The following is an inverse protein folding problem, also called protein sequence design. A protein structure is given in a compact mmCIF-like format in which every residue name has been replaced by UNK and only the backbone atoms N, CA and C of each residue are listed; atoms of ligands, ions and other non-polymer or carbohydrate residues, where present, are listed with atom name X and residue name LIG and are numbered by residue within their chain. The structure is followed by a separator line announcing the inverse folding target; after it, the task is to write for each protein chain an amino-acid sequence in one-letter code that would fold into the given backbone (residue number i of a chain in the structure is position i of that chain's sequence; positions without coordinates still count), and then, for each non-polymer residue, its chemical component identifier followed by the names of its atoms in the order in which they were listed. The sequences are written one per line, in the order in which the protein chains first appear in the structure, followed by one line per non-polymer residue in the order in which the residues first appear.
data_IF_341785216720
#
_entry.id   IF_341785216720
#
_cell.length_a   1.000
_cell.length_b   1.000
_cell.length_c   1.000
_cell.angle_alpha   90.00
_cell.angle_beta   90.00
_cell.angle_gamma   90.00
#
_symmetry.space_group_name_H-M   'P 1'
#
loop_
_entity.id
_entity.type
_entity.pdbx_description
1 polymer ?
#
# COMPACT_ATOMS: atom_id res chain seq x y z
N UNK A 1 -32.21 0.81 -12.47
CA UNK A 1 -30.92 -0.21 -11.59
C UNK A 1 -29.71 0.65 -12.72
N UNK A 2 -29.95 2.34 -12.22
CA UNK A 2 -28.27 2.80 -12.98
C UNK A 2 -27.34 3.43 -11.59
N UNK A 3 -27.58 3.28 -10.62
CA UNK A 3 -26.32 3.96 -9.79
C UNK A 3 -25.76 3.11 -9.74
N UNK A 4 -25.39 1.76 -9.62
CA UNK A 4 -24.45 0.34 -9.17
C UNK A 4 -23.85 0.76 -10.18
N UNK A 5 -23.72 1.42 -11.81
CA UNK A 5 -22.84 1.40 -13.07
C UNK A 5 -21.70 2.73 -12.05
N UNK A 6 -22.64 3.86 -12.35
CA UNK A 6 -21.67 5.27 -11.73
C UNK A 6 -20.27 4.80 -10.40
N UNK A 7 -21.29 4.28 -9.99
CA UNK A 7 -20.47 3.89 -8.19
C UNK A 7 -18.92 2.83 -9.01
N UNK A 8 -19.18 2.36 -9.52
CA UNK A 8 -18.30 1.21 -10.04
C UNK A 8 -17.48 1.89 -11.37
N UNK A 9 -17.70 2.77 -11.75
CA UNK A 9 -17.15 3.54 -12.44
C UNK A 9 -16.49 4.24 -11.62
N UNK A 10 -16.99 5.47 -11.08
CA UNK A 10 -15.89 6.25 -9.79
C UNK A 10 -15.20 5.74 -9.56
N UNK A 11 -15.10 4.53 -8.62
CA UNK A 11 -14.16 3.50 -7.77
C UNK A 11 -13.06 3.26 -8.27
N UNK A 12 -13.17 2.67 -9.58
CA UNK A 12 -12.13 1.99 -10.79
C UNK A 12 -11.53 3.63 -11.35
N UNK A 13 -12.17 4.90 -11.89
CA UNK A 13 -10.91 5.64 -11.96
C UNK A 13 -10.11 6.30 -10.86
N UNK A 14 -10.91 6.06 -9.17
CA UNK A 14 -10.03 6.59 -7.88
C UNK A 14 -8.75 5.49 -7.80
N UNK A 15 -9.05 4.61 -8.21
CA UNK A 15 -8.00 3.24 -8.20
C UNK A 15 -6.61 3.69 -9.14
N UNK A 16 -7.60 3.65 -10.50
CA UNK A 16 -6.12 4.11 -11.43
C UNK A 16 -5.88 5.82 -10.89
N UNK A 17 -6.33 6.33 -10.56
CA UNK A 17 -4.94 7.69 -10.07
C UNK A 17 -4.21 7.46 -9.02
N UNK A 18 -4.79 6.87 -7.75
CA UNK A 18 -3.92 6.99 -6.60
C UNK A 18 -2.72 5.80 -6.57
N UNK A 19 -3.24 4.78 -7.90
CA UNK A 19 -2.09 3.62 -8.23
C UNK A 19 -1.22 4.76 -9.08
N UNK A 20 -1.26 5.35 -10.00
CA UNK A 20 -0.60 6.26 -11.21
C UNK A 20 0.61 7.08 -10.08
N UNK A 21 -0.35 7.37 -9.28
CA UNK A 21 0.75 8.40 -8.31
C UNK A 21 1.48 7.41 -7.32
N UNK A 22 0.97 6.51 -6.85
CA UNK A 22 2.01 5.75 -6.09
C UNK A 22 3.18 5.16 -7.03
N UNK A 23 2.83 4.82 -7.72
CA UNK A 23 3.76 4.14 -9.02
C UNK A 23 4.81 5.49 -9.28
N UNK A 24 4.19 6.43 -9.22
CA UNK A 24 5.60 7.47 -9.67
C UNK A 24 6.44 7.89 -8.88
N UNK A 25 5.88 7.50 -7.73
CA UNK A 25 6.87 7.58 -6.24
C UNK A 25 7.69 6.67 -6.12
N UNK A 26 7.67 5.17 -6.34
CA UNK A 26 8.06 4.16 -6.65
C UNK A 26 9.04 4.55 -7.71
N UNK A 27 8.69 4.89 -8.99
CA UNK A 27 9.87 4.91 -10.35
C UNK A 27 10.57 5.49 -9.98
N UNK A 28 10.52 6.88 -9.59
CA UNK A 28 11.13 7.89 -9.10
C UNK A 28 12.14 7.40 -8.32
N UNK A 29 11.70 6.92 -7.09
CA UNK A 29 13.01 6.38 -6.08
C UNK A 29 13.47 5.21 -6.33
N UNK A 30 13.24 4.56 -7.66
CA UNK A 30 14.07 3.04 -8.11
C UNK A 30 14.79 3.64 -8.68
N UNK A 31 14.78 4.71 -9.79
CA UNK A 31 15.48 5.00 -11.09
C UNK A 31 16.41 6.20 -10.16
N UNK A 32 16.28 6.86 -8.93
CA UNK A 32 17.45 7.88 -8.54
C UNK A 32 18.25 7.31 -7.48
N UNK A 33 17.56 5.95 -6.72
CA UNK A 33 18.45 5.39 -5.44
C UNK A 33 18.43 3.99 -5.34
N UNK A 34 17.75 3.25 -6.62
CA UNK A 34 18.26 1.38 -6.99
C UNK A 34 16.87 0.85 -5.89
N UNK A 35 16.93 -0.18 -6.87
CA UNK A 35 15.84 -0.83 -5.91
C UNK A 35 15.80 -1.67 -4.50
N UNK A 36 15.49 -0.67 -3.49
CA UNK A 36 15.22 -0.90 -2.10
C UNK A 36 14.63 -2.13 -1.53
N UNK A 37 13.64 -2.34 -2.81
CA UNK A 37 12.67 -3.50 -2.18
C UNK A 37 13.71 -5.15 -2.14
N UNK A 38 14.90 -5.44 -2.78
CA UNK A 38 15.64 -6.79 -2.45
C UNK A 38 16.10 -6.82 -0.90
N UNK A 39 15.81 -7.59 -0.19
CA UNK A 39 15.99 -7.62 1.29
C UNK A 39 17.55 -7.84 1.01
N UNK A 40 17.98 -7.46 2.04
CA UNK A 40 19.45 -7.57 3.00
C UNK A 40 20.76 -7.48 2.02
N UNK A 41 21.22 -6.42 2.10
CA UNK A 41 22.78 -6.44 1.86
C UNK A 41 23.03 -4.66 2.13
N UNK A 42 23.07 -4.06 3.09
CA UNK A 42 23.09 -2.86 3.50
C UNK A 42 22.22 -1.88 2.24
N UNK A 43 21.55 -2.45 1.83
CA UNK A 43 21.38 -1.44 -0.17
C UNK A 43 19.46 -0.89 0.83
N UNK A 44 19.26 -1.26 2.09
CA UNK A 44 18.05 -0.28 2.43
C UNK A 44 18.76 0.90 3.44
N UNK A 45 20.00 0.95 4.27
CA UNK A 45 20.33 1.68 4.93
C UNK A 45 20.59 2.79 3.70
N UNK A 46 21.31 2.19 3.03
CA UNK A 46 21.97 3.49 2.03
C UNK A 46 21.11 4.18 1.32
N UNK A 47 19.59 3.07 0.65
CA UNK A 47 18.40 3.75 0.11
C UNK A 47 18.39 4.71 1.16
N UNK A 48 17.84 4.91 2.48
CA UNK A 48 17.35 5.14 3.64
C UNK A 48 18.18 6.73 3.79
N UNK A 49 19.70 6.55 4.04
CA UNK A 49 20.29 7.80 3.89
C UNK A 49 20.44 8.76 2.70
N UNK A 50 20.49 7.88 1.82
CA UNK A 50 20.15 9.13 0.21
C UNK A 50 18.89 9.56 0.30
N UNK A 51 17.54 9.09 0.68
CA UNK A 51 16.39 9.70 0.58
C UNK A 51 16.41 10.63 1.38
N UNK A 52 16.53 10.59 2.70
CA UNK A 52 16.55 11.75 3.63
C UNK A 52 17.57 12.82 4.05
N UNK A 53 18.65 12.93 2.73
CA UNK A 53 19.26 13.72 2.64
C UNK A 53 18.82 14.51 1.88
N UNK A 54 18.54 14.18 0.45
CA UNK A 54 17.86 14.68 -0.65
C UNK A 54 16.24 15.42 -0.50
N UNK A 55 15.54 14.64 0.51
CA UNK A 55 14.38 15.69 0.46
C UNK A 55 13.68 16.15 1.87
N UNK A 56 12.95 16.74 1.87
CA UNK A 56 12.62 17.49 3.12
C UNK A 56 11.57 17.14 3.47
N UNK A 57 11.42 17.51 5.04
CA UNK A 57 10.47 16.59 5.76
C UNK A 57 8.82 16.65 4.94
N UNK A 58 8.36 17.52 4.47
CA UNK A 58 7.07 18.17 4.06
C UNK A 58 7.29 16.75 2.45
N UNK A 59 8.15 16.96 1.64
CA UNK A 59 8.43 16.16 0.27
C UNK A 59 7.95 14.70 0.64
N UNK A 60 8.72 14.07 1.87
CA UNK A 60 8.93 12.74 2.31
C UNK A 60 7.68 12.28 3.43
N UNK A 61 6.81 13.16 3.25
CA UNK A 61 5.45 13.34 4.21
C UNK A 61 4.31 12.96 2.80
N UNK A 62 5.02 13.52 2.27
CA UNK A 62 3.43 13.72 0.55
C UNK A 62 4.05 12.54 -0.03
N UNK A 63 5.48 11.83 0.05
CA UNK A 63 5.66 10.64 -0.80
C UNK A 63 4.77 9.78 -0.34
N UNK A 64 5.08 10.19 1.08
CA UNK A 64 4.34 8.84 2.16
C UNK A 64 2.69 8.53 1.97
N UNK A 65 2.31 9.91 2.27
CA UNK A 65 0.70 10.10 1.91
C UNK A 65 0.01 9.61 0.40
N UNK A 66 0.68 10.16 -0.59
CA UNK A 66 0.69 9.16 -1.74
C UNK A 66 0.84 7.79 -2.30
N UNK A 67 1.68 7.00 -1.29
CA UNK A 67 1.73 5.53 -0.80
C UNK A 67 0.62 4.89 0.18
N UNK A 68 0.26 5.17 0.84
CA UNK A 68 -0.54 5.04 2.02
C UNK A 68 -2.52 5.29 1.61
N UNK A 69 -2.20 6.20 0.37
CA UNK A 69 -3.39 6.48 -0.29
C UNK A 69 -3.73 5.22 -1.55
N UNK A 70 -2.84 4.86 -1.82
CA UNK A 70 -3.12 3.58 -2.82
C UNK A 70 -3.28 2.04 -2.06
N UNK A 71 -2.34 2.24 -0.64
CA UNK A 71 -2.79 1.24 0.32
C UNK A 71 -4.00 0.88 0.69
N UNK A 72 -4.85 2.01 0.99
CA UNK A 72 -5.97 2.41 1.40
C UNK A 72 -6.90 1.92 0.14
N UNK A 73 -6.50 2.18 -1.21
CA UNK A 73 -7.59 1.75 -2.07
C UNK A 73 -7.77 0.43 -2.38
N UNK A 74 -6.48 -0.51 -2.04
CA UNK A 74 -5.98 -1.79 -2.68
C UNK A 74 -6.67 -2.46 -1.28
N UNK A 75 -6.71 -2.00 -0.30
CA UNK A 75 -7.39 -2.59 1.14
C UNK A 75 -9.02 -2.68 0.69
N UNK A 76 -9.49 -1.39 0.67
CA UNK A 76 -11.11 -1.48 -0.23
C UNK A 76 -11.40 -2.21 -1.33
N UNK A 77 -10.78 -2.42 -2.43
CA UNK A 77 -10.67 -2.91 -3.55
C UNK A 77 -10.88 -4.41 -2.92
N UNK A 78 -9.70 -5.24 -2.17
CA UNK A 78 -9.36 -6.51 -2.11
C UNK A 78 -10.63 -6.56 -1.17
N UNK A 79 -11.73 -6.28 -0.64
CA UNK A 79 -12.60 -6.48 0.12
C UNK A 79 -14.01 -6.77 -0.53
N UNK A 80 -14.05 -5.56 -1.94
CA UNK A 80 -15.09 -5.54 -2.53
C UNK A 80 -14.79 -7.20 -3.56
N UNK A 81 -13.85 -7.31 -3.83
CA UNK A 81 -13.46 -9.01 -4.61
C UNK A 81 -13.75 -10.26 -3.38
N UNK A 82 -13.43 -10.01 -2.42
CA UNK A 82 -13.44 -11.14 -1.20
C UNK A 82 -14.60 -10.78 -1.30
N UNK A 83 -15.76 -10.30 -0.99
CA UNK A 83 -17.23 -10.40 -0.36
C UNK A 83 -18.16 -11.15 -1.45
N UNK A 84 -18.18 -10.64 -3.02
CA UNK A 84 -19.22 -11.71 -4.04
C UNK A 84 -18.50 -12.79 -4.16
N UNK A 85 -17.30 -12.94 -3.71
CA UNK A 85 -16.81 -14.35 -4.24
C UNK A 85 -17.48 -15.56 -3.45
N UNK A 86 -17.07 -15.19 -1.59
CA UNK A 86 -17.92 -15.98 -0.89
C UNK A 86 -19.54 -16.50 -0.91
N UNK A 87 -19.93 -14.91 -1.70
CA UNK A 87 -21.55 -15.64 -2.06
C UNK A 87 -21.72 -16.25 -3.13
N UNK A 88 -20.93 -16.31 -4.17
CA UNK A 88 -20.90 -17.14 -5.19
C UNK A 88 -20.72 -18.65 -5.09
N UNK A 89 -19.47 -18.70 -4.07
CA UNK A 89 -18.94 -20.15 -3.74
C UNK A 89 -20.14 -20.60 -3.46
N UNK A 90 -20.82 -20.22 -1.87
CA UNK A 90 -22.04 -20.49 -0.85
C UNK A 90 -23.14 -20.65 -2.06
N UNK A 91 -23.49 -20.10 -3.21
CA UNK A 91 -24.54 -20.42 -3.79
C UNK A 91 -24.48 -21.84 -4.49
N UNK A 92 -23.18 -22.01 -4.79
CA UNK A 92 -22.37 -23.01 -6.05
C UNK A 92 -22.59 -24.30 -4.83
N UNK A 93 -22.53 -24.17 -3.77
CA UNK A 93 -22.67 -25.41 -2.35
C UNK A 93 -23.91 -25.76 -2.42
N UNK A 94 -24.82 -24.98 -2.60
CA UNK A 94 -26.12 -25.01 -2.22
C UNK A 94 -27.18 -25.81 -3.26
N UNK A 95 -26.22 -25.39 -4.93
CA UNK A 95 -27.07 -25.36 -5.93
C UNK A 95 -26.60 -27.07 -6.11
N UNK A 96 -25.21 -27.23 -5.80
CA UNK A 96 -24.82 -29.16 -5.90
C UNK A 96 -25.21 -29.88 -5.32
N UNK A 97 -25.47 -29.01 -3.61
CA UNK A 97 -26.15 -30.12 -2.72
C UNK A 97 -27.40 -30.46 -3.19
N UNK A 98 -28.36 -29.42 -3.67
CA UNK A 98 -29.62 -29.42 -4.05
C UNK A 98 -30.03 -30.38 -5.25
N UNK A 99 -28.97 -30.13 -6.29
CA UNK A 99 -28.97 -31.33 -7.46
C UNK A 99 -28.81 -32.98 -7.03
N UNK A 100 -28.01 -32.68 -6.00
CA UNK A 100 -27.89 -34.15 -5.40
C UNK A 100 -29.08 -35.00 -4.65
N UNK A 101 -29.77 -34.12 -3.95
CA UNK A 101 -30.23 -35.00 -3.23
C UNK A 101 -31.58 -35.21 -3.57
N UNK A 102 -32.11 -34.18 -4.99
CA UNK A 102 -33.00 -34.28 -6.22
C UNK A 102 -33.09 -35.76 -6.97
N UNK A 103 -31.46 -36.09 -7.25
CA UNK A 103 -31.31 -37.37 -7.95
C UNK A 103 -31.60 -38.67 -6.83
N UNK A 104 -31.13 -38.20 -5.64
CA UNK A 104 -31.30 -39.48 -4.49
C UNK A 104 -32.03 -39.48 -4.60
N UNK A 105 -33.36 -39.18 -4.46
CA UNK A 105 -35.02 -38.92 -4.28
C UNK A 105 -35.62 -39.77 -5.58
N UNK A 106 -35.14 -38.89 -6.63
CA UNK A 106 -35.24 -39.66 -8.30
C UNK A 106 -34.98 -41.10 -8.51
N UNK A 107 -33.65 -41.57 -7.92
CA UNK A 107 -32.82 -42.58 -7.97
C UNK A 107 -33.48 -43.92 -7.09
N UNK A 108 -34.02 -43.38 -6.18
CA UNK A 108 -35.19 -44.05 -5.32
C UNK A 108 -36.37 -44.67 -5.66
N UNK A 109 -37.34 -44.04 -6.35
CA UNK A 109 -38.42 -43.44 -6.53
C UNK A 109 -39.02 -44.18 -8.14
N UNK A 110 -38.15 -44.66 -9.11
CA UNK A 110 -38.16 -44.50 -10.55
C UNK A 110 -37.23 -45.30 -11.03
N UNK A 111 -37.98 -46.73 -11.42
CA UNK A 111 -36.57 -47.51 -12.05
C UNK A 111 -36.67 -46.96 -13.86
N UNK A 112 -37.30 -46.51 -14.19
CA UNK A 112 -37.70 -46.28 -15.53
C UNK A 112 -37.47 -45.14 -16.00
N UNK A 113 -36.72 -43.66 -15.83
CA UNK A 113 -36.47 -42.09 -16.05
C UNK A 113 -35.07 -42.28 -16.25
N UNK A 114 -34.60 -42.87 -17.79
CA UNK A 114 -32.86 -42.74 -17.86
C UNK A 114 -33.01 -41.34 -18.28
N UNK A 115 -33.03 -40.55 -17.85
CA UNK A 115 -31.89 -39.29 -17.95
C UNK A 115 -30.35 -39.96 -18.05
N UNK A 116 -29.78 -39.96 -19.14
CA UNK A 116 -28.78 -40.70 -19.83
C UNK A 116 -28.09 -40.32 -18.88
N UNK A 117 -27.10 -41.12 -18.05
CA UNK A 117 -26.18 -40.75 -16.88
C UNK A 117 -25.49 -40.44 -17.66
N UNK A 118 -24.50 -40.40 -18.53
CA UNK A 118 -23.72 -39.74 -19.50
C UNK A 118 -23.76 -38.19 -19.76
N UNK A 119 -24.99 -37.94 -20.38
CA UNK A 119 -25.48 -36.41 -20.01
C UNK A 119 -25.17 -35.87 -19.07
N UNK A 120 -26.04 -36.06 -17.91
CA UNK A 120 -25.92 -35.59 -17.07
C UNK A 120 -24.21 -34.87 -16.36
N UNK A 121 -23.78 -36.48 -15.86
CA UNK A 121 -21.95 -36.43 -15.56
C UNK A 121 -21.26 -35.13 -16.74
N UNK A 122 -21.53 -35.30 -17.72
CA UNK A 122 -21.00 -34.26 -18.97
C UNK A 122 -21.45 -32.99 -18.29
N UNK A 123 -22.48 -32.47 -18.07
CA UNK A 123 -23.08 -31.33 -17.62
C UNK A 123 -22.46 -30.82 -16.16
N UNK A 124 -22.23 -31.65 -15.49
CA UNK A 124 -21.75 -31.73 -14.00
C UNK A 124 -20.31 -31.52 -14.10
N UNK A 125 -19.27 -32.17 -14.86
CA UNK A 125 -18.06 -31.62 -15.16
C UNK A 125 -18.00 -30.65 -16.04
N UNK A 126 -18.80 -29.79 -16.72
CA UNK A 126 -18.69 -29.09 -17.50
C UNK A 126 -18.99 -27.82 -16.48
N UNK A 127 -19.65 -27.42 -15.83
CA UNK A 127 -19.98 -26.76 -14.42
C UNK A 127 -18.85 -26.66 -13.50
N UNK A 128 -18.29 -27.76 -12.90
CA UNK A 128 -17.68 -28.34 -12.30
C UNK A 128 -15.92 -27.34 -12.78
N UNK A 129 -15.17 -27.94 -14.40
CA UNK A 129 -14.22 -27.40 -14.90
C UNK A 129 -14.41 -25.62 -15.39
N UNK A 130 -15.47 -25.50 -15.37
CA UNK A 130 -15.81 -23.80 -15.10
C UNK A 130 -15.42 -22.81 -14.21
N UNK A 131 -15.89 -23.93 -13.09
CA UNK A 131 -15.81 -22.94 -11.47
C UNK A 131 -14.06 -23.15 -11.58
N UNK A 132 -13.76 -24.44 -11.97
CA UNK A 132 -12.09 -24.75 -11.63
C UNK A 132 -11.38 -23.28 -12.41
N UNK A 133 -11.72 -23.01 -13.09
CA UNK A 133 -11.21 -22.15 -14.70
C UNK A 133 -10.99 -20.56 -13.94
N UNK A 134 -12.39 -20.23 -13.10
CA UNK A 134 -12.83 -18.94 -12.50
C UNK A 134 -11.93 -19.08 -11.03
N UNK A 135 -11.78 -19.93 -10.07
CA UNK A 135 -11.25 -20.41 -8.89
C UNK A 135 -9.32 -20.10 -9.91
N UNK A 136 -8.62 -20.83 -10.39
CA UNK A 136 -7.23 -20.53 -11.21
C UNK A 136 -7.35 -19.33 -11.30
N UNK A 137 -7.82 -18.23 -12.47
CA UNK A 137 -8.12 -17.32 -13.17
C UNK A 137 -7.97 -15.95 -11.48
N UNK A 138 -8.48 -16.16 -10.36
CA UNK A 138 -8.59 -15.66 -9.42
C UNK A 138 -7.54 -15.27 -8.45
N UNK A 139 -7.07 -16.60 -8.65
CA UNK A 139 -5.53 -17.13 -8.07
C UNK A 139 -4.61 -16.55 -8.60
N UNK A 140 -4.81 -16.60 -10.29
CA UNK A 140 -3.57 -15.57 -10.69
C UNK A 140 -4.17 -13.91 -10.64
N UNK A 141 -5.12 -13.41 -10.44
CA UNK A 141 -4.91 -11.83 -10.00
C UNK A 141 -4.76 -11.75 -9.06
N UNK A 142 -5.61 -12.57 -7.87
CA UNK A 142 -4.38 -12.57 -6.41
C UNK A 142 -3.40 -12.24 -6.54
N UNK A 143 -2.33 -13.23 -6.73
CA UNK A 143 -1.12 -13.79 -6.34
C UNK A 143 -0.26 -12.18 -7.43
N UNK A 144 -0.99 -11.53 -8.57
CA UNK A 144 -0.55 -10.86 -9.10
C UNK A 144 -1.02 -8.83 -8.46
N UNK A 145 -1.39 -9.35 -7.74
CA UNK A 145 -1.72 -7.70 -7.12
C UNK A 145 -1.02 -7.92 -5.69
N UNK A 146 -1.00 -9.10 -5.03
CA UNK A 146 -0.25 -9.11 -3.62
C UNK A 146 1.43 -8.79 -4.31
N UNK A 147 1.95 -9.51 -5.12
CA UNK A 147 3.37 -9.13 -5.24
C UNK A 147 3.12 -7.53 -5.51
N UNK A 148 2.56 -6.91 -6.18
CA UNK A 148 2.73 -5.36 -6.40
C UNK A 148 2.63 -4.92 -5.28
N UNK A 149 1.71 -4.75 -4.46
CA UNK A 149 1.34 -4.27 -3.31
C UNK A 149 2.39 -4.28 -2.05
N UNK A 150 2.96 -5.40 -2.21
CA UNK A 150 4.02 -5.70 -1.30
C UNK A 150 5.37 -4.96 -1.56
N UNK A 151 5.79 -4.46 -2.63
CA UNK A 151 6.44 -3.85 -3.13
C UNK A 151 6.10 -2.06 -2.92
N UNK A 152 5.07 -1.82 -2.82
CA UNK A 152 4.47 -0.21 -2.52
C UNK A 152 4.39 -0.31 -0.87
N UNK A 153 4.27 -1.15 0.11
CA UNK A 153 4.06 -1.39 1.35
C UNK A 153 5.46 -1.23 2.11
N UNK A 154 6.19 -1.89 1.38
CA UNK A 154 7.75 -2.29 1.81
C UNK A 154 8.92 -0.66 1.55
N UNK A 155 8.00 0.16 0.18
CA UNK A 155 8.82 1.65 0.26
C UNK A 155 8.10 2.83 0.88
N UNK A 156 7.05 2.21 1.03
CA UNK A 156 6.26 2.92 2.76
C UNK A 156 6.49 3.00 3.65
N UNK A 157 7.16 1.85 4.36
CA UNK A 157 7.82 1.69 5.12
C UNK A 157 9.00 2.55 5.43
N UNK A 158 9.78 2.44 4.22
CA UNK A 158 11.25 2.38 4.37
C UNK A 158 10.82 4.44 4.04
N UNK A 159 10.54 5.31 3.73
CA UNK A 159 9.66 6.25 4.16
C UNK A 159 9.49 6.99 4.57
N UNK A 160 8.44 6.25 5.19
CA UNK A 160 7.74 6.48 6.80
C UNK A 160 8.90 6.16 8.06
N UNK A 161 9.93 5.52 8.10
CA UNK A 161 11.00 5.49 8.55
C UNK A 161 11.84 6.74 8.74
N UNK A 162 12.27 7.35 7.35
CA UNK A 162 13.15 8.15 6.93
C UNK A 162 12.31 9.67 7.28
N UNK A 163 10.88 9.80 7.75
CA UNK A 163 10.43 10.86 8.13
C UNK A 163 10.77 10.60 9.81
N UNK A 164 10.64 9.73 10.17
CA UNK A 164 10.53 9.45 11.88
C UNK A 164 11.81 9.81 12.51
N UNK A 165 13.21 9.19 11.64
CA UNK A 165 14.46 9.76 11.78
C UNK A 165 14.87 11.21 11.50
N UNK A 166 13.46 11.81 10.79
CA UNK A 166 14.10 13.62 10.37
C UNK A 166 13.34 14.08 11.48
N UNK A 167 12.10 13.80 12.00
CA UNK A 167 11.21 14.37 12.90
C UNK A 167 11.82 14.33 14.17
N UNK A 168 12.14 13.09 14.59
CA UNK A 168 13.83 12.86 15.59
C UNK A 168 14.75 14.14 16.13
N UNK A 169 15.52 14.22 14.85
CA UNK A 169 16.43 15.17 14.59
C UNK A 169 16.04 16.50 14.72
N UNK A 170 15.08 16.69 14.42
CA UNK A 170 14.55 18.28 13.95
C UNK A 170 14.10 18.53 15.55
N UNK A 171 13.18 17.51 16.21
CA UNK A 171 13.07 17.22 17.73
C UNK A 171 14.23 17.94 19.01
N UNK A 172 15.48 17.16 18.65
CA UNK A 172 16.65 16.95 19.53
C UNK A 172 17.52 18.61 18.75
N UNK A 173 17.59 18.73 17.93
CA UNK A 173 17.55 20.57 17.14
C UNK A 173 16.68 21.35 17.83
N UNK A 174 15.67 21.12 18.15
CA UNK A 174 14.82 22.24 18.69
C UNK A 174 15.02 22.45 20.74
N UNK A 175 15.52 21.24 20.93
CA UNK A 175 15.36 21.19 22.15
C UNK A 175 17.35 21.92 23.13
N UNK A 176 17.90 21.63 21.81
CA UNK A 176 19.31 22.16 22.32
C UNK A 176 18.93 23.47 21.43
N UNK A 177 18.63 24.08 21.08
CA UNK A 177 18.49 25.41 20.88
C UNK A 177 17.58 26.10 21.95
N UNK A 178 16.90 25.31 22.51
CA UNK A 178 15.94 26.13 23.88
C UNK A 178 16.95 26.44 25.03
N UNK A 179 17.72 24.84 25.12
CA UNK A 179 18.80 24.97 26.14
C UNK A 179 19.59 26.25 25.80
N UNK A 180 20.15 26.33 24.35
CA UNK A 180 21.53 27.28 24.27
C UNK A 180 21.07 28.90 24.17
N UNK A 181 19.50 29.07 24.22
CA UNK A 181 18.81 30.37 24.31
C UNK A 181 18.49 30.60 26.06
N UNK A 182 18.41 29.35 26.88
CA UNK A 182 18.49 29.49 27.94
C UNK A 182 19.45 29.71 28.91
N UNK A 183 20.89 28.93 28.58
CA UNK A 183 22.17 29.25 28.23
C UNK A 183 22.79 30.93 28.41
N UNK A 184 22.18 31.18 27.00
CA UNK A 184 22.62 32.58 26.71
C UNK A 184 21.90 34.40 27.51
N UNK A 185 20.79 33.76 27.83
CA UNK A 185 19.76 34.64 28.82
C UNK A 185 20.56 34.52 30.55
N UNK A 186 21.49 33.23 30.92
CA UNK A 186 22.40 33.63 32.40
C UNK A 186 23.21 34.27 31.99
N UNK A 187 24.29 34.74 30.94
CA UNK A 187 25.75 34.88 31.08
C UNK A 187 25.87 35.84 30.12
N UNK A 188 24.53 36.75 30.37
CA UNK A 188 24.81 38.73 29.33
C UNK A 188 24.30 39.63 30.65
N UNK A 189 24.50 39.80 31.38
CA UNK A 189 24.74 41.31 32.35
C UNK A 189 26.04 41.59 32.75
N UNK A 190 26.72 41.59 31.69
CA UNK A 190 27.60 42.80 31.58
C UNK A 190 28.33 43.01 30.12
N UNK A 191 28.02 44.31 29.51
CA UNK A 191 28.98 44.42 28.49
C UNK A 191 29.14 44.29 27.23
N UNK A 192 28.26 43.61 26.46
CA UNK A 192 28.24 43.53 25.11
C UNK A 192 27.11 44.52 24.07
N UNK A 193 27.90 45.69 23.87
CA UNK A 193 27.15 46.26 22.48
C UNK A 193 27.26 45.25 21.14
N UNK A 194 26.29 44.57 20.43
CA UNK A 194 25.98 44.09 19.47
C UNK A 194 25.72 44.91 18.44
N UNK A 195 26.38 45.33 18.04
CA UNK A 195 25.71 45.90 16.30
C UNK A 195 25.39 44.84 15.17
N UNK A 196 24.04 45.15 15.00
CA UNK A 196 23.54 44.56 14.64
C UNK A 196 23.84 44.94 12.65
N UNK A 197 24.31 43.65 11.93
CA UNK A 197 24.69 44.56 10.47
C UNK A 197 24.31 42.59 9.60
N UNK A 198 23.32 43.24 9.06
CA UNK A 198 22.53 41.71 8.33
C UNK A 198 23.70 41.70 7.45
N UNK A 199 23.33 40.25 6.20
CA UNK A 199 23.68 39.98 5.17
C UNK A 199 25.27 39.68 4.92
N UNK A 200 25.42 38.05 4.63
CA UNK A 200 25.85 37.70 3.28
C UNK A 200 27.08 36.86 3.76
N UNK A 201 27.43 35.49 4.34
CA UNK A 201 28.59 34.85 3.74
C UNK A 201 29.58 34.73 5.12
N UNK A 202 29.72 33.56 5.60
CA UNK A 202 30.77 32.83 6.16
C UNK A 202 31.45 33.84 7.18
N UNK A 203 30.62 33.42 8.39
CA UNK A 203 31.09 33.64 10.03
C UNK A 203 32.73 32.78 10.17
N UNK A 204 33.78 33.48 10.22
CA UNK A 204 34.73 33.27 10.75
C UNK A 204 34.79 34.01 12.31
N UNK A 205 34.74 33.45 13.56
CA UNK A 205 34.98 33.83 14.61
C UNK A 205 36.34 34.16 14.91
N UNK A 206 36.91 35.46 14.71
CA UNK A 206 38.07 35.74 15.96
C UNK A 206 37.97 36.19 17.34
N UNK A 207 38.45 35.56 17.67
CA UNK A 207 38.71 35.72 19.46
C UNK A 207 39.78 36.45 19.34
N UNK A 208 39.73 38.10 20.12
CA UNK A 208 41.00 38.18 20.32
C UNK A 208 40.95 38.17 22.33
N UNK A 209 41.78 38.03 22.91
CA UNK A 209 41.85 37.75 24.82
C UNK A 209 42.20 39.21 24.98
#
# INVERSE_FOLDING_TARGET
MKWSMISKHIFFWRRKIEYKKAKSVTVYLQKNYGKAYKKNNGKQDKFKQKVTNDHSLDQLIEMSNRLKANRKVEGDTRSLISIPFTILLSVCTVTVTISKAMIDSITKDTTVVMISPDLYSVLVYAICTFFILIFAFYQVIESTTRGRSAKFNLIEVLIDECIEKKKKHSKELAALNEKEYGFMDLNNYSDIKIHEVCETSKKIIIIKK
#
